data_IF_406907478177
#
_entry.id   IF_406907478177
#
_cell.length_a   1.000
_cell.length_b   1.000
_cell.length_c   1.000
_cell.angle_alpha   90.00
_cell.angle_beta   90.00
_cell.angle_gamma   90.00
#
_symmetry.space_group_name_H-M   'P 1'
#
loop_
_entity.id
_entity.type
_entity.pdbx_description
1 polymer ?
#
# COMPACT_ATOMS: atom_id res chain seq x y z
N UNK A 1 -25.13 76.43 26.32
CA UNK A 1 -26.28 76.02 27.44
C UNK A 1 -24.54 75.03 28.10
N UNK A 2 -24.30 75.06 28.63
CA UNK A 2 -23.48 74.32 29.83
C UNK A 2 -23.12 72.46 29.44
N UNK A 3 -21.74 72.50 29.37
CA UNK A 3 -21.31 71.62 30.02
C UNK A 3 -20.98 70.24 29.79
N UNK A 4 -20.07 68.86 29.76
CA UNK A 4 -19.00 68.65 31.00
C UNK A 4 -17.97 68.09 30.53
N UNK A 5 -16.42 68.57 31.00
CA UNK A 5 -15.36 67.74 31.14
C UNK A 5 -15.53 66.73 32.06
N UNK A 6 -15.35 65.66 31.71
CA UNK A 6 -14.43 64.58 32.39
C UNK A 6 -13.80 63.55 32.03
N UNK A 7 -12.38 63.30 32.31
CA UNK A 7 -11.29 63.02 32.40
C UNK A 7 -11.14 60.75 32.26
N UNK A 8 -10.93 60.60 31.24
CA UNK A 8 -10.38 59.41 31.63
C UNK A 8 -9.49 58.99 30.52
N UNK A 9 -8.11 59.53 30.44
CA UNK A 9 -6.95 58.71 29.94
C UNK A 9 -6.99 56.87 29.99
N UNK A 10 -6.61 56.01 29.02
CA UNK A 10 -6.14 54.96 28.91
C UNK A 10 -5.54 54.58 27.25
N UNK A 11 -4.36 55.16 27.42
CA UNK A 11 -3.59 54.71 26.37
C UNK A 11 -3.56 53.64 25.74
N UNK A 12 -3.75 53.31 24.68
CA UNK A 12 -3.89 52.30 23.55
C UNK A 12 -2.72 52.66 22.20
N UNK A 13 -1.69 52.22 23.08
CA UNK A 13 -0.28 52.58 21.94
C UNK A 13 -0.41 51.30 20.30
N UNK A 14 -1.06 52.01 19.75
CA UNK A 14 -1.05 51.44 18.51
C UNK A 14 0.31 51.73 17.63
N UNK A 15 1.57 50.42 17.60
CA UNK A 15 2.55 50.88 16.92
C UNK A 15 2.26 50.77 15.29
N UNK A 16 1.78 51.20 14.27
CA UNK A 16 2.35 51.09 12.99
C UNK A 16 4.15 50.84 12.49
N UNK A 17 4.50 49.46 12.23
CA UNK A 17 5.32 49.08 11.38
C UNK A 17 5.14 49.23 10.52
N UNK A 18 6.00 49.38 9.37
CA UNK A 18 5.95 49.74 7.39
C UNK A 18 5.80 48.22 6.76
N UNK A 19 5.05 48.25 5.94
CA UNK A 19 5.06 46.60 4.78
C UNK A 19 6.42 46.59 4.27
N UNK A 20 6.68 45.69 4.20
CA UNK A 20 8.13 45.21 3.69
C UNK A 20 7.28 44.92 2.36
N UNK A 21 8.01 44.97 1.08
CA UNK A 21 7.65 44.68 -0.36
C UNK A 21 8.65 43.52 -0.28
N UNK A 22 8.13 41.81 -1.21
CA UNK A 22 8.68 40.88 -0.97
C UNK A 22 7.63 39.28 0.09
N UNK A 23 6.71 38.76 -0.27
CA UNK A 23 6.78 37.64 0.03
C UNK A 23 8.05 36.86 -0.12
N UNK A 24 8.53 36.26 1.42
CA UNK A 24 9.07 35.33 1.71
C UNK A 24 8.57 33.75 2.49
N UNK A 25 8.11 33.02 1.49
CA UNK A 25 8.01 31.89 2.01
C UNK A 25 8.44 31.42 3.61
N UNK A 26 7.35 31.35 4.43
CA UNK A 26 7.96 30.59 5.53
C UNK A 26 8.14 29.10 5.33
N UNK A 27 9.18 28.75 5.85
CA UNK A 27 10.06 27.39 5.48
C UNK A 27 9.42 26.70 5.72
N UNK A 28 9.18 25.18 4.54
CA UNK A 28 8.56 24.15 5.53
C UNK A 28 9.77 23.21 6.11
N UNK A 29 10.82 23.22 6.58
CA UNK A 29 11.55 22.60 7.78
C UNK A 29 13.16 23.20 7.29
N UNK A 30 14.51 22.54 8.03
CA UNK A 30 15.64 22.42 7.94
C UNK A 30 16.28 21.67 7.84
N UNK A 31 17.48 21.42 7.09
CA UNK A 31 17.78 20.30 7.16
C UNK A 31 19.72 20.45 6.94
N UNK A 32 20.75 19.73 7.30
CA UNK A 32 21.99 19.99 7.38
C UNK A 32 22.68 18.73 6.78
N UNK A 33 23.88 19.22 5.96
CA UNK A 33 24.93 18.09 5.55
C UNK A 33 25.85 18.07 5.77
N UNK A 34 26.08 17.24 5.91
CA UNK A 34 28.12 16.23 6.44
C UNK A 34 28.84 16.12 5.27
N UNK A 35 30.13 16.58 4.93
CA UNK A 35 30.77 16.25 3.98
C UNK A 35 32.50 16.72 4.09
N UNK A 36 33.03 15.69 3.43
CA UNK A 36 34.68 16.59 3.93
C UNK A 36 35.24 17.71 2.34
N UNK A 37 35.89 18.16 2.26
CA UNK A 37 36.69 19.44 1.05
C UNK A 37 36.25 18.85 0.02
N UNK A 38 36.67 17.18 -0.09
CA UNK A 38 37.01 16.56 -1.31
C UNK A 38 35.29 16.28 -2.30
N UNK A 39 34.57 15.74 -1.39
CA UNK A 39 33.39 15.71 -1.42
C UNK A 39 32.03 17.01 -2.15
N UNK A 40 33.04 18.42 -1.46
CA UNK A 40 31.96 19.39 -1.61
C UNK A 40 31.32 19.51 -2.85
N UNK A 41 31.77 19.37 -4.03
CA UNK A 41 30.77 19.26 -5.03
C UNK A 41 29.88 18.74 -5.00
N UNK A 42 29.66 17.95 -4.37
CA UNK A 42 28.24 16.95 -4.06
C UNK A 42 27.39 17.95 -3.01
N UNK A 43 28.00 18.05 -2.09
CA UNK A 43 27.43 18.52 -0.65
C UNK A 43 26.31 19.87 -0.95
N UNK A 44 27.42 21.06 -2.09
CA UNK A 44 26.91 22.18 -2.38
C UNK A 44 25.60 21.80 -3.66
N UNK A 45 25.78 20.80 -4.08
CA UNK A 45 24.25 20.23 -4.99
C UNK A 45 22.90 19.59 -4.08
N UNK A 46 23.48 19.09 -3.05
CA UNK A 46 22.43 18.63 -1.99
C UNK A 46 22.08 19.70 -1.73
N UNK A 47 22.53 20.33 -1.13
CA UNK A 47 22.29 22.06 -0.91
C UNK A 47 21.28 22.81 -1.52
N UNK A 48 21.55 22.95 -3.17
CA UNK A 48 21.02 23.68 -4.08
C UNK A 48 19.68 23.27 -3.99
N UNK A 49 19.59 21.47 -4.01
CA UNK A 49 18.66 20.84 -3.87
C UNK A 49 17.38 21.23 -2.99
N UNK A 50 18.22 20.74 -1.42
CA UNK A 50 17.45 21.35 -0.74
C UNK A 50 16.43 22.39 -0.20
N UNK A 51 17.03 23.84 -0.53
CA UNK A 51 16.50 24.90 -0.57
C UNK A 51 15.97 25.39 -1.66
N UNK A 52 16.09 24.53 -3.15
CA UNK A 52 14.83 24.97 -4.36
C UNK A 52 13.66 24.05 -3.82
N UNK A 53 13.52 22.85 -2.51
CA UNK A 53 11.96 22.50 -1.95
C UNK A 53 11.67 23.09 -0.70
N UNK A 54 12.15 24.32 -0.22
CA UNK A 54 11.60 25.12 0.74
C UNK A 54 12.40 24.72 2.04
N UNK A 55 13.14 23.81 2.26
CA UNK A 55 14.08 23.55 3.36
C UNK A 55 15.58 24.58 3.20
N UNK A 56 15.91 24.88 4.35
CA UNK A 56 16.91 25.57 5.01
C UNK A 56 18.17 24.48 5.12
N UNK A 57 18.95 25.11 4.46
CA UNK A 57 20.13 23.53 4.48
C UNK A 57 21.16 24.43 4.83
N UNK A 58 22.43 23.56 5.39
CA UNK A 58 23.37 24.15 5.47
C UNK A 58 24.15 22.65 6.14
N UNK A 59 25.60 23.38 5.40
CA UNK A 59 26.81 22.15 5.05
C UNK A 59 27.79 22.56 5.90
N UNK A 60 28.19 21.48 6.77
CA UNK A 60 28.93 21.51 8.01
C UNK A 60 30.50 20.24 7.61
N UNK A 61 31.36 20.48 8.08
CA UNK A 61 32.64 19.65 8.31
C UNK A 61 32.08 18.50 9.28
N UNK A 62 33.20 17.65 9.44
CA UNK A 62 32.97 16.34 9.60
C UNK A 62 32.54 16.30 11.53
N UNK A 63 33.54 17.34 12.08
CA UNK A 63 33.83 17.84 13.30
C UNK A 63 32.25 18.22 13.91
N UNK A 64 31.15 18.81 13.11
CA UNK A 64 30.25 19.58 14.02
C UNK A 64 29.07 18.28 14.19
N UNK A 65 29.44 17.63 13.07
CA UNK A 65 28.18 16.84 13.38
C UNK A 65 27.62 16.39 14.81
N UNK A 66 28.87 15.35 15.41
CA UNK A 66 28.33 14.91 16.95
C UNK A 66 27.27 16.25 17.92
N UNK A 67 27.72 17.23 17.55
CA UNK A 67 27.34 18.60 18.33
C UNK A 67 25.09 18.65 17.47
N UNK A 68 25.44 17.89 16.41
CA UNK A 68 24.39 18.66 15.46
C UNK A 68 23.11 17.44 15.45
N UNK A 69 23.46 16.27 15.69
CA UNK A 69 22.68 14.77 16.00
C UNK A 69 22.64 14.17 17.28
N UNK A 70 22.38 15.46 18.31
CA UNK A 70 22.11 15.44 19.52
C UNK A 70 21.38 16.53 20.22
N UNK A 71 20.74 17.43 18.83
CA UNK A 71 20.40 18.42 19.22
C UNK A 71 18.77 19.04 18.10
N UNK A 72 18.92 18.24 17.43
CA UNK A 72 17.96 18.85 15.83
C UNK A 72 16.88 18.12 15.78
N UNK A 73 16.03 18.20 14.86
CA UNK A 73 14.71 17.77 14.66
C UNK A 73 14.75 17.13 13.11
N UNK A 74 16.15 18.24 12.16
CA UNK A 74 16.57 18.41 10.86
C UNK A 74 17.13 17.28 10.36
N UNK A 75 16.62 16.24 9.47
CA UNK A 75 17.74 15.42 8.89
C UNK A 75 19.06 15.87 8.47
N UNK A 76 19.87 15.08 8.65
CA UNK A 76 21.39 15.12 8.34
C UNK A 76 21.69 14.17 7.44
N UNK A 77 21.86 14.71 6.21
CA UNK A 77 22.79 14.24 4.82
C UNK A 77 24.17 13.97 4.96
N UNK A 78 24.88 12.69 5.19
CA UNK A 78 26.33 12.45 5.14
C UNK A 78 26.91 12.18 4.10
N UNK A 79 27.99 12.34 3.35
CA UNK A 79 28.33 12.45 2.00
C UNK A 79 29.86 11.51 1.67
N UNK A 80 30.15 10.42 1.33
CA UNK A 80 30.61 9.65 1.62
C UNK A 80 30.98 7.91 1.97
N UNK A 81 31.58 7.42 1.77
CA UNK A 81 31.75 5.60 1.80
C UNK A 81 32.88 5.49 2.70
N UNK A 82 32.59 4.25 3.03
CA UNK A 82 33.23 3.82 4.41
C UNK A 82 34.86 3.73 4.27
N UNK A 83 35.18 4.35 3.41
CA UNK A 83 36.93 4.30 3.51
C UNK A 83 37.33 6.39 3.13
N UNK A 84 35.87 6.99 2.96
CA UNK A 84 36.32 8.48 2.93
C UNK A 84 36.94 9.16 3.64
N UNK A 85 38.08 9.85 3.51
CA UNK A 85 38.77 10.46 3.92
C UNK A 85 38.24 12.15 5.06
N UNK A 86 39.39 12.64 5.91
CA UNK A 86 38.87 13.45 6.89
C UNK A 86 37.80 13.88 7.39
N UNK A 87 37.69 12.41 8.16
CA UNK A 87 36.47 11.95 8.95
C UNK A 87 35.16 11.42 8.47
N UNK A 88 35.25 11.97 6.92
CA UNK A 88 33.26 11.16 6.77
C UNK A 88 33.24 9.41 6.67
N UNK A 89 34.39 8.87 6.22
CA UNK A 89 34.74 7.64 6.67
C UNK A 89 34.25 6.79 7.48
N UNK A 90 35.15 7.68 9.31
CA UNK A 90 34.96 6.75 9.90
C UNK A 90 33.32 7.27 10.36
N UNK A 91 32.27 8.37 10.08
CA UNK A 91 31.20 8.67 10.38
C UNK A 91 29.97 7.67 9.60
N UNK A 92 30.80 7.42 8.12
CA UNK A 92 29.63 6.67 7.35
C UNK A 92 29.93 4.95 8.03
N UNK A 93 31.11 4.67 8.31
CA UNK A 93 31.35 3.06 8.69
C UNK A 93 30.04 3.22 10.19
N UNK A 94 30.47 3.84 10.84
CA UNK A 94 29.46 3.81 12.22
C UNK A 94 27.91 3.90 11.53
N UNK A 95 27.54 3.92 10.16
CA UNK A 95 25.91 4.10 9.97
C UNK A 95 25.78 3.01 8.89
N UNK A 96 26.67 2.34 8.37
CA UNK A 96 26.44 0.71 7.47
C UNK A 96 26.89 -0.43 8.24
N UNK A 97 26.46 -1.49 7.77
CA UNK A 97 26.35 -2.95 8.15
C UNK A 97 27.62 -3.25 7.74
N UNK A 98 28.32 -3.89 7.85
CA UNK A 98 29.44 -5.15 6.81
C UNK A 98 29.24 -5.49 5.68
N UNK A 99 27.55 -6.04 5.56
CA UNK A 99 27.84 -6.53 4.44
C UNK A 99 27.40 -5.34 3.13
N UNK A 100 27.26 -4.64 3.53
CA UNK A 100 26.53 -2.57 2.64
C UNK A 100 28.48 -2.39 2.74
N UNK A 101 29.07 -2.41 4.35
CA UNK A 101 30.55 -2.16 3.84
C UNK A 101 31.16 -2.43 2.81
N UNK A 102 31.38 -3.77 2.61
CA UNK A 102 31.74 -4.92 1.86
C UNK A 102 31.45 -4.43 0.74
N UNK A 103 30.19 -4.75 0.28
CA UNK A 103 29.51 -4.26 -1.23
C UNK A 103 29.62 -2.59 -1.58
N UNK A 104 30.01 -1.61 -0.59
CA UNK A 104 30.21 -0.57 -0.84
C UNK A 104 31.85 -0.65 -1.32
N UNK A 105 32.87 -1.47 -0.97
CA UNK A 105 34.12 -1.51 -0.97
C UNK A 105 34.16 -2.92 -2.61
N UNK A 106 33.69 -3.58 -2.56
CA UNK A 106 33.83 -4.72 -3.42
C UNK A 106 34.01 -4.48 -4.93
N UNK A 107 32.43 -3.84 -4.85
CA UNK A 107 31.64 -3.46 -6.35
C UNK A 107 32.03 -2.10 -7.03
N UNK A 108 32.91 -2.25 -7.68
CA UNK A 108 32.85 -1.10 -8.65
C UNK A 108 32.04 -0.40 -9.16
N UNK A 109 31.25 0.76 -9.22
CA UNK A 109 30.37 1.67 -10.01
C UNK A 109 28.89 1.10 -8.97
N UNK A 110 29.47 0.49 -7.68
CA UNK A 110 28.22 -0.16 -6.67
C UNK A 110 28.44 1.50 -5.52
N UNK A 111 27.25 1.97 -5.35
CA UNK A 111 26.24 3.17 -4.89
C UNK A 111 25.53 3.11 -4.28
N UNK A 112 25.27 3.67 -2.77
CA UNK A 112 23.77 3.35 -2.35
C UNK A 112 23.91 4.25 -1.08
N UNK A 113 22.22 5.02 -1.06
CA UNK A 113 22.03 5.84 -0.04
C UNK A 113 21.30 5.32 1.14
N UNK A 114 21.49 5.34 2.68
CA UNK A 114 21.32 4.34 3.79
C UNK A 114 20.83 5.46 4.80
N UNK A 115 19.10 5.41 4.75
CA UNK A 115 18.59 6.41 5.72
C UNK A 115 18.70 5.56 6.88
N UNK A 116 18.82 6.46 8.02
CA UNK A 116 19.22 5.96 9.46
C UNK A 116 18.89 7.01 10.38
N UNK A 117 17.91 6.66 11.14
CA UNK A 117 17.38 7.44 12.38
C UNK A 117 18.32 7.13 13.44
N UNK A 118 18.70 7.95 13.78
CA UNK A 118 19.21 8.81 14.99
C UNK A 118 19.06 10.01 15.84
N UNK A 119 18.67 9.78 17.14
CA UNK A 119 18.04 11.36 18.10
C UNK A 119 16.31 11.85 17.44
N UNK A 120 15.59 11.04 16.76
CA UNK A 120 14.70 12.06 15.86
C UNK A 120 15.51 12.13 14.68
N UNK A 121 16.40 12.74 14.56
CA UNK A 121 17.19 13.57 13.17
C UNK A 121 17.41 12.21 12.06
N UNK A 122 16.78 11.98 11.41
CA UNK A 122 17.17 11.37 9.72
C UNK A 122 18.53 11.68 9.36
N UNK A 123 19.41 10.61 9.52
CA UNK A 123 20.91 10.48 9.16
C UNK A 123 20.68 9.85 7.76
N UNK A 124 21.54 10.14 6.75
CA UNK A 124 21.01 10.09 5.15
C UNK A 124 22.20 10.12 4.77
N UNK A 125 22.93 8.36 4.63
CA UNK A 125 24.54 8.40 3.86
C UNK A 125 24.14 8.35 2.51
N UNK A 126 25.29 8.46 1.79
CA UNK A 126 25.50 8.88 0.57
C UNK A 126 26.49 8.39 -0.25
N UNK A 127 26.61 7.33 -0.28
CA UNK A 127 27.98 6.36 -0.45
C UNK A 127 28.26 5.76 -1.80
N UNK A 128 29.23 6.18 -2.37
CA UNK A 128 29.77 5.23 -3.98
C UNK A 128 30.67 4.47 -3.42
N UNK A 129 31.71 3.41 -4.04
CA UNK A 129 32.48 3.01 -3.68
C UNK A 129 33.67 3.39 -4.41
N UNK A 130 33.58 4.76 -5.37
CA UNK A 130 34.84 5.81 -5.55
C UNK A 130 33.88 7.30 -4.87
N UNK A 131 34.26 7.77 -5.32
CA UNK A 131 34.33 9.90 -5.06
C UNK A 131 33.40 10.35 -6.30
N UNK A 132 33.66 10.01 -7.49
CA UNK A 132 32.90 10.26 -8.45
C UNK A 132 31.58 9.42 -8.39
N UNK A 133 31.22 8.15 -7.85
CA UNK A 133 30.15 7.56 -7.79
C UNK A 133 29.47 8.07 -6.65
N UNK A 134 29.96 8.43 -5.39
CA UNK A 134 29.45 9.62 -3.97
C UNK A 134 28.55 10.45 -4.40
N UNK A 135 29.23 11.21 -6.08
CA UNK A 135 29.08 12.40 -5.95
C UNK A 135 27.69 11.97 -6.91
N UNK A 136 27.49 11.07 -8.27
CA UNK A 136 26.86 10.13 -8.91
C UNK A 136 25.49 9.70 -7.97
N UNK A 137 25.67 9.41 -6.35
CA UNK A 137 24.95 9.24 -5.54
C UNK A 137 23.95 10.07 -4.70
N UNK A 138 24.31 11.06 -4.70
CA UNK A 138 24.08 12.62 -4.35
C UNK A 138 22.95 12.80 -5.56
N UNK A 139 23.66 13.46 -6.79
CA UNK A 139 23.09 13.30 -7.87
C UNK A 139 21.50 12.64 -7.92
N UNK A 140 21.63 11.18 -7.61
CA UNK A 140 20.76 10.12 -7.37
C UNK A 140 19.69 10.50 -6.41
N UNK A 141 20.31 10.75 -5.18
CA UNK A 141 19.29 10.90 -3.99
C UNK A 141 18.73 11.84 -4.26
N UNK A 142 19.11 13.02 -5.04
CA UNK A 142 18.03 14.54 -5.03
C UNK A 142 16.77 14.03 -6.33
N UNK A 143 17.35 13.11 -7.11
CA UNK A 143 16.47 12.55 -8.11
C UNK A 143 15.11 11.44 -7.15
N UNK A 144 15.54 10.95 -6.04
CA UNK A 144 14.91 9.92 -5.64
C UNK A 144 13.34 10.64 -4.73
N UNK A 145 13.15 12.21 -4.90
CA UNK A 145 12.09 12.49 -4.07
C UNK A 145 11.38 12.23 -2.57
N UNK A 146 12.90 11.37 -2.03
CA UNK A 146 12.33 11.04 -0.80
C UNK A 146 12.11 12.06 0.17
N UNK A 147 13.02 13.38 0.15
CA UNK A 147 12.69 14.50 0.27
C UNK A 147 10.95 14.67 0.59
N UNK A 148 10.34 14.32 -0.20
CA UNK A 148 9.13 15.23 -0.13
C UNK A 148 8.31 14.09 0.41
N UNK A 149 8.96 12.51 0.60
CA UNK A 149 8.07 11.63 1.08
C UNK A 149 8.61 11.69 2.91
N UNK A 150 9.52 12.07 2.93
CA UNK A 150 10.19 12.46 4.48
C UNK A 150 9.82 12.87 5.51
N UNK A 151 9.73 14.35 4.29
CA UNK A 151 9.43 15.51 5.18
C UNK A 151 7.71 16.06 4.31
N UNK A 152 7.41 15.51 3.26
CA UNK A 152 5.49 15.67 3.25
C UNK A 152 4.80 14.47 3.55
N UNK A 153 4.31 14.72 4.49
CA UNK A 153 3.08 13.25 4.46
C UNK A 153 1.93 13.79 3.24
N UNK A 154 2.58 13.86 2.35
CA UNK A 154 1.43 13.92 1.14
C UNK A 154 2.34 13.42 -0.25
N UNK A 155 1.17 12.32 -0.06
CA UNK A 155 1.09 11.57 -1.51
C UNK A 155 2.43 10.50 -1.31
N UNK A 156 2.23 9.09 -1.93
CA UNK A 156 3.18 8.19 -2.04
C UNK A 156 3.97 7.14 -3.09
N UNK A 157 4.75 6.52 -2.94
CA UNK A 157 5.23 5.50 -3.77
C UNK A 157 6.87 6.13 -4.38
N UNK A 158 7.70 5.14 -5.40
CA UNK A 158 8.85 4.02 -4.07
C UNK A 158 9.47 4.33 -4.66
N UNK A 159 10.94 4.00 -4.28
CA UNK A 159 11.78 2.88 -4.65
C UNK A 159 12.96 1.81 -3.71
N UNK A 160 12.88 0.96 -3.91
CA UNK A 160 13.94 -0.13 -3.06
C UNK A 160 15.32 -1.03 -3.91
N UNK A 161 16.08 -1.07 -3.25
CA UNK A 161 17.12 -2.35 -3.40
C UNK A 161 16.79 -3.33 -2.32
N UNK A 162 15.80 -4.08 -1.84
CA UNK A 162 15.71 -5.87 -1.30
C UNK A 162 16.60 -5.67 -0.56
N UNK A 163 15.95 -6.27 1.03
CA UNK A 163 14.88 -7.89 0.53
C UNK A 163 13.61 -8.06 0.36
N UNK A 164 12.58 -7.19 -0.09
CA UNK A 164 11.37 -8.17 -0.75
C UNK A 164 11.64 -9.38 -1.02
N UNK A 165 11.07 -10.71 -0.28
CA UNK A 165 10.62 -11.69 -0.97
C UNK A 165 9.37 -11.02 -1.52
N UNK A 166 9.61 -11.15 -3.42
CA UNK A 166 8.56 -11.34 -3.65
C UNK A 166 7.29 -12.38 -3.57
N UNK A 167 6.19 -11.93 -2.75
CA UNK A 167 5.60 -13.06 -2.10
C UNK A 167 5.42 -13.92 -3.87
N UNK A 168 5.25 -15.21 -3.30
CA UNK A 168 4.82 -15.80 -4.24
C UNK A 168 3.91 -15.86 -5.41
N UNK A 169 3.84 -15.62 -6.40
CA UNK A 169 2.88 -15.14 -7.08
C UNK A 169 1.97 -15.81 -7.76
N UNK A 170 0.65 -16.80 -8.39
CA UNK A 170 0.06 -17.36 -9.19
C UNK A 170 -0.08 -16.52 -10.14
N UNK A 171 0.73 -17.28 -11.35
CA UNK A 171 -0.26 -16.52 -12.75
C UNK A 171 -0.53 -17.22 -13.06
N UNK A 172 -2.35 -16.93 -13.42
CA UNK A 172 -3.37 -17.72 -13.98
C UNK A 172 -3.91 -16.90 -15.25
N UNK A 173 -3.75 -18.11 -16.23
CA UNK A 173 -3.86 -18.18 -17.81
C UNK A 173 -5.22 -18.17 -17.96
N UNK A 174 -6.21 -17.13 -19.10
CA UNK A 174 -7.26 -17.25 -18.95
C UNK A 174 -7.35 -16.67 -20.35
N UNK A 175 -8.70 -17.83 -20.95
CA UNK A 175 -9.28 -17.61 -22.53
C UNK A 175 -10.29 -17.31 -22.99
N UNK A 176 -11.17 -16.44 -23.45
CA UNK A 176 -12.12 -16.35 -23.72
C UNK A 176 -12.81 -15.70 -25.34
N UNK A 177 -13.77 -16.25 -25.98
CA UNK A 177 -14.34 -15.50 -27.06
C UNK A 177 -15.13 -14.14 -26.52
N UNK A 178 -14.63 -12.92 -27.87
CA UNK A 178 -16.23 -12.39 -27.50
C UNK A 178 -16.17 -11.62 -29.15
N UNK A 179 -17.37 -11.87 -29.26
CA UNK A 179 -17.86 -11.38 -30.61
C UNK A 179 -17.02 -12.20 -32.25
N UNK A 180 -16.59 -13.63 -31.75
CA UNK A 180 -15.69 -14.47 -32.55
C UNK A 180 -14.44 -13.76 -32.60
N UNK A 181 -13.56 -13.18 -32.00
CA UNK A 181 -11.77 -13.02 -31.62
C UNK A 181 -12.13 -13.40 -29.87
N UNK A 182 -10.61 -14.04 -30.13
CA UNK A 182 -10.50 -15.15 -29.06
C UNK A 182 -9.45 -13.99 -28.17
N UNK A 183 -9.74 -13.62 -27.00
CA UNK A 183 -8.89 -13.05 -26.51
C UNK A 183 -8.14 -14.05 -25.05
N UNK A 184 -6.68 -13.40 -24.98
CA UNK A 184 -6.16 -13.91 -23.36
C UNK A 184 -6.00 -12.94 -22.66
N UNK A 185 -5.31 -13.25 -21.59
CA UNK A 185 -5.17 -12.39 -19.98
C UNK A 185 -4.41 -13.32 -19.50
N UNK A 186 -3.14 -12.58 -18.60
CA UNK A 186 -2.30 -13.04 -17.47
C UNK A 186 -2.89 -12.64 -16.21
N UNK A 187 -3.33 -13.28 -14.99
CA UNK A 187 -3.31 -12.55 -13.80
C UNK A 187 -2.56 -13.12 -13.16
N UNK A 188 -2.13 -11.80 -12.16
CA UNK A 188 -0.87 -12.61 -11.58
C UNK A 188 -2.12 -12.23 -9.81
N UNK A 189 -1.45 -13.25 -8.93
CA UNK A 189 -2.41 -13.57 -7.69
C UNK A 189 -1.58 -13.70 -6.50
N UNK A 190 -1.23 -13.00 -5.49
CA UNK A 190 -0.36 -13.08 -4.32
C UNK A 190 -0.90 -14.85 -3.93
N UNK A 191 -0.19 -15.59 -4.16
CA UNK A 191 0.50 -17.20 -2.95
C UNK A 191 -0.71 -16.83 -1.62
N UNK A 192 0.28 -15.97 -1.07
CA UNK A 192 -0.18 -15.79 0.30
C UNK A 192 -1.63 -15.22 0.76
N UNK A 193 -2.30 -14.42 -0.38
CA UNK A 193 -3.51 -14.00 -0.15
C UNK A 193 -4.76 -15.28 -0.52
N UNK A 194 -4.54 -15.98 -1.40
CA UNK A 194 -5.25 -17.25 -2.19
C UNK A 194 -5.11 -18.19 -0.42
N UNK A 195 -3.96 -18.46 -0.18
CA UNK A 195 -3.49 -19.13 1.62
C UNK A 195 -4.80 -18.45 2.66
N UNK A 196 -4.70 -17.43 2.13
CA UNK A 196 -5.54 -16.76 3.38
C UNK A 196 -6.95 -16.59 3.04
N UNK A 197 -7.17 -16.81 1.77
CA UNK A 197 -8.94 -16.73 1.96
C UNK A 197 -9.19 -18.30 1.79
N UNK A 198 -8.30 -19.30 1.47
CA UNK A 198 -8.34 -21.11 1.71
C UNK A 198 -8.13 -20.96 3.28
N UNK A 199 -7.74 -20.69 4.18
CA UNK A 199 -7.89 -20.94 5.73
C UNK A 199 -9.00 -19.72 6.40
N UNK A 200 -10.16 -19.22 5.69
CA UNK A 200 -11.28 -18.60 6.26
C UNK A 200 -12.00 -19.31 6.59
N UNK A 201 -12.81 -19.36 7.44
CA UNK A 201 -14.33 -19.98 7.34
C UNK A 201 -14.85 -19.28 5.74
N UNK A 202 -15.68 -20.76 5.68
CA UNK A 202 -16.29 -21.12 4.83
C UNK A 202 -17.25 -21.92 4.63
N UNK A 203 -17.61 -22.07 6.23
CA UNK A 203 -19.70 -22.25 6.95
C UNK A 203 -20.15 -20.83 6.87
N UNK A 204 -20.28 -20.49 5.70
CA UNK A 204 -21.07 -19.23 5.81
C UNK A 204 -22.50 -19.55 5.31
N UNK A 205 -23.50 -18.99 5.72
CA UNK A 205 -24.94 -19.21 5.36
C UNK A 205 -25.26 -18.57 4.13
N UNK A 206 -26.10 -19.23 3.29
CA UNK A 206 -26.53 -18.58 1.52
C UNK A 206 -26.54 -17.46 1.61
N UNK A 207 -27.50 -16.61 3.09
CA UNK A 207 -27.57 -15.12 3.35
C UNK A 207 -27.09 -13.79 3.16
N UNK A 208 -25.70 -14.66 3.85
CA UNK A 208 -24.29 -13.57 4.16
C UNK A 208 -23.49 -14.16 2.97
N UNK A 209 -23.83 -14.68 2.09
CA UNK A 209 -22.64 -14.71 0.89
C UNK A 209 -22.50 -13.31 0.00
N UNK A 210 -23.15 -12.72 0.09
CA UNK A 210 -22.77 -11.15 -0.16
C UNK A 210 -21.49 -10.50 0.25
N UNK A 211 -21.08 -10.91 1.96
CA UNK A 211 -19.64 -10.26 2.07
C UNK A 211 -18.52 -10.87 1.40
N UNK A 212 -18.86 -12.14 1.10
CA UNK A 212 -17.25 -12.60 -0.06
C UNK A 212 -17.57 -11.37 -0.78
N UNK A 213 -18.47 -10.68 -1.83
CA UNK A 213 -18.24 -9.78 -2.58
C UNK A 213 -17.49 -8.62 -2.60
N UNK A 214 -17.88 -8.50 -1.52
CA UNK A 214 -17.29 -7.14 -0.87
C UNK A 214 -16.00 -7.04 0.05
N UNK A 215 -15.49 -8.28 0.10
CA UNK A 215 -13.92 -8.20 0.79
C UNK A 215 -13.18 -7.44 0.62
N UNK A 216 -12.44 -6.41 1.55
CA UNK A 216 -11.12 -5.26 0.79
C UNK A 216 -9.98 -6.26 0.40
N UNK A 217 -9.31 -7.57 0.54
CA UNK A 217 -8.30 -7.88 0.53
C UNK A 217 -8.14 -8.09 -0.92
N UNK A 218 -9.02 -7.96 -1.88
CA UNK A 218 -8.87 -9.01 -2.67
C UNK A 218 -8.53 -7.35 -3.88
N UNK A 219 -9.36 -6.43 -3.39
CA UNK A 219 -9.83 -5.11 -4.35
C UNK A 219 -8.73 -4.58 -5.39
N UNK A 220 -7.15 -4.68 -4.98
CA UNK A 220 -6.30 -4.45 -5.18
C UNK A 220 -6.18 -4.87 -6.62
N UNK A 221 -6.26 -6.54 -6.56
CA UNK A 221 -5.94 -7.73 -7.46
C UNK A 221 -7.17 -7.39 -8.53
N UNK A 222 -8.48 -7.52 -8.11
CA UNK A 222 -9.54 -6.84 -8.89
C UNK A 222 -9.60 -5.23 -9.47
N UNK A 223 -9.18 -4.59 -8.96
CA UNK A 223 -8.87 -2.91 -9.59
C UNK A 223 -7.63 -3.54 -10.82
N UNK A 224 -6.67 -4.34 -10.89
CA UNK A 224 -5.80 -4.90 -11.67
C UNK A 224 -6.26 -5.17 -12.64
N UNK A 225 -7.39 -6.19 -12.54
CA UNK A 225 -7.93 -7.17 -13.02
C UNK A 225 -8.90 -6.43 -14.09
N UNK A 226 -10.06 -5.58 -13.62
CA UNK A 226 -11.03 -4.50 -14.62
C UNK A 226 -10.12 -3.57 -15.43
N UNK A 227 -9.14 -3.34 -14.79
CA UNK A 227 -8.01 -2.13 -15.60
C UNK A 227 -7.58 -2.69 -16.78
N UNK A 228 -7.46 -4.44 -16.80
CA UNK A 228 -7.06 -5.17 -17.92
C UNK A 228 -7.76 -5.28 -18.85
N UNK A 229 -8.87 -5.89 -17.92
CA UNK A 229 -10.13 -6.04 -18.82
C UNK A 229 -10.33 -5.14 -19.59
N UNK A 230 -10.86 -4.08 -19.12
CA UNK A 230 -10.96 -2.65 -19.81
C UNK A 230 -10.57 -2.07 -21.06
N UNK A 231 -8.99 -1.86 -20.53
CA UNK A 231 -7.63 -1.92 -21.91
C UNK A 231 -8.06 -3.21 -22.45
N UNK A 232 -8.34 -3.94 -22.82
CA UNK A 232 -7.83 -5.11 -23.50
C UNK A 232 -9.57 -5.12 -24.86
N UNK A 233 -10.41 -4.48 -23.86
CA UNK A 233 -11.57 -4.15 -25.02
C UNK A 233 -11.43 -3.01 -25.58
N UNK A 234 -11.11 -1.73 -25.07
CA UNK A 234 -10.75 -0.62 -26.03
C UNK A 234 -9.64 -0.79 -26.73
N UNK A 235 -8.97 -1.31 -26.68
CA UNK A 235 -7.53 -1.96 -27.76
C UNK A 235 -8.12 -2.70 -28.74
N UNK A 236 -9.65 -3.41 -28.55
CA UNK A 236 -9.73 -4.34 -29.42
C UNK A 236 -11.12 -3.69 -30.52
N UNK A 237 -11.30 -2.22 -29.98
CA UNK A 237 -12.59 -1.24 -30.45
C UNK A 237 -13.62 -1.48 -30.03
N UNK A 238 -13.75 -1.65 -28.65
CA UNK A 238 -14.91 -1.83 -28.04
C UNK A 238 -14.72 -0.62 -26.91
N UNK A 239 -15.69 0.41 -27.44
CA UNK A 239 -15.58 1.66 -26.69
C UNK A 239 -16.75 2.03 -26.17
N UNK A 240 -18.48 1.30 -26.16
CA UNK A 240 -19.52 1.82 -25.36
C UNK A 240 -19.53 1.29 -24.05
N UNK A 241 -20.07 1.38 -22.93
CA UNK A 241 -19.86 1.17 -21.81
C UNK A 241 -20.92 -0.07 -21.76
N UNK A 242 -22.16 -0.36 -22.82
CA UNK A 242 -22.40 -1.70 -23.05
C UNK A 242 -21.17 -2.79 -23.58
N UNK A 243 -20.52 -2.66 -24.42
CA UNK A 243 -20.27 -3.15 -25.43
C UNK A 243 -18.06 -3.60 -24.42
N UNK A 244 -17.63 -2.69 -23.27
CA UNK A 244 -17.26 -3.49 -22.17
C UNK A 244 -17.81 -4.21 -21.25
N UNK A 245 -19.41 -3.80 -20.77
CA UNK A 245 -19.84 -4.36 -19.96
C UNK A 245 -20.32 -5.70 -20.17
N UNK A 246 -20.34 -6.04 -21.55
CA UNK A 246 -20.70 -7.79 -22.47
C UNK A 246 -19.41 -8.26 -22.00
N UNK A 247 -18.03 -7.78 -22.73
CA UNK A 247 -16.59 -8.00 -23.04
C UNK A 247 -16.12 -8.63 -21.07
N UNK A 248 -16.58 -7.94 -20.32
CA UNK A 248 -16.21 -8.01 -19.13
C UNK A 248 -17.20 -9.12 -18.45
N UNK A 249 -18.09 -9.21 -18.90
CA UNK A 249 -19.17 -10.41 -18.12
C UNK A 249 -18.90 -11.87 -19.19
N UNK A 250 -18.30 -11.97 -20.36
CA UNK A 250 -17.93 -12.86 -21.43
C UNK A 250 -16.69 -13.38 -21.10
N UNK A 251 -15.72 -12.94 -19.97
CA UNK A 251 -14.40 -13.08 -19.50
C UNK A 251 -15.07 -14.28 -18.00
N UNK A 252 -16.02 -13.67 -17.50
CA UNK A 252 -16.12 -14.60 -16.36
C UNK A 252 -17.36 -15.78 -16.70
N UNK A 253 -18.42 -15.55 -17.70
CA UNK A 253 -18.78 -16.64 -18.55
C UNK A 253 -17.86 -17.78 -19.29
N UNK A 254 -16.97 -17.50 -19.52
CA UNK A 254 -16.03 -18.40 -19.95
C UNK A 254 -15.11 -19.42 -19.14
N UNK A 255 -15.45 -18.80 -17.86
CA UNK A 255 -14.86 -19.73 -16.76
C UNK A 255 -15.62 -21.01 -17.04
N UNK A 256 -14.67 -22.36 -16.13
CA UNK A 256 -15.71 -23.61 -16.32
C UNK A 256 -16.36 -23.73 -15.16
N UNK A 257 -18.16 -24.34 -15.29
CA UNK A 257 -18.29 -24.39 -14.18
C UNK A 257 -18.05 -25.75 -13.55
N UNK A 258 -17.83 -25.97 -12.30
CA UNK A 258 -17.31 -26.86 -11.43
C UNK A 258 -17.79 -27.23 -10.38
N UNK A 259 -18.73 -27.87 -9.69
CA UNK A 259 -19.73 -28.57 -8.66
C UNK A 259 -18.69 -28.29 -7.10
N UNK A 260 -18.86 -28.17 -6.08
CA UNK A 260 -17.63 -28.02 -4.76
C UNK A 260 -17.44 -29.77 -4.59
N UNK A 261 -18.91 -30.49 -4.31
CA UNK A 261 -18.23 -31.58 -4.24
C UNK A 261 -17.18 -32.75 -4.82
N UNK A 262 -17.18 -31.86 -6.27
CA UNK A 262 -16.16 -32.39 -7.28
C UNK A 262 -14.91 -31.65 -7.00
N UNK A 263 -14.86 -30.59 -6.21
CA UNK A 263 -13.94 -29.54 -6.20
C UNK A 263 -13.10 -29.63 -4.93
N UNK A 264 -13.60 -29.61 -3.90
CA UNK A 264 -13.14 -29.36 -2.53
C UNK A 264 -14.10 -30.79 -1.90
N UNK A 265 -14.72 -31.43 -2.18
CA UNK A 265 -15.28 -32.76 -1.22
C UNK A 265 -16.27 -32.52 0.12
N UNK A 266 -17.13 -31.22 0.08
CA UNK A 266 -17.56 -30.65 0.55
C UNK A 266 -19.31 -30.28 -0.53
N UNK A 267 -19.99 -30.40 0.12
CA UNK A 267 -21.55 -30.23 -0.41
C UNK A 267 -22.07 -28.64 -0.87
N UNK A 268 -21.09 -27.70 0.17
CA UNK A 268 -21.40 -25.98 0.03
C UNK A 268 -20.07 -25.90 0.52
N UNK A 269 -19.01 -25.02 -0.58
CA UNK A 269 -18.00 -24.11 -0.21
C UNK A 269 -18.19 -22.94 -1.09
N UNK A 270 -18.61 -21.52 -0.56
CA UNK A 270 -18.52 -20.82 -1.27
C UNK A 270 -17.42 -20.06 -1.53
N UNK A 271 -17.03 -19.75 -2.39
CA UNK A 271 -15.49 -19.29 -2.50
C UNK A 271 -15.15 -17.59 -2.76
N UNK A 272 -13.99 -17.10 -2.23
CA UNK A 272 -14.21 -15.96 -2.31
C UNK A 272 -13.45 -15.54 -4.07
N UNK A 273 -13.49 -14.16 -4.40
CA UNK A 273 -13.16 -13.82 -5.63
C UNK A 273 -11.93 -14.54 -6.22
N UNK A 274 -10.49 -14.29 -5.17
CA UNK A 274 -9.62 -14.32 -5.89
C UNK A 274 -9.65 -16.43 -5.64
N UNK A 275 -10.41 -17.31 -4.74
CA UNK A 275 -10.20 -18.35 -4.89
C UNK A 275 -10.88 -18.99 -6.75
N UNK A 276 -12.24 -18.59 -6.82
CA UNK A 276 -12.66 -19.02 -7.98
C UNK A 276 -11.36 -18.91 -9.48
N UNK A 277 -10.82 -17.31 -9.07
CA UNK A 277 -9.81 -17.06 -10.00
C UNK A 277 -8.83 -18.27 -9.88
N UNK A 278 -8.25 -18.66 -8.89
CA UNK A 278 -7.40 -19.53 -9.42
C UNK A 278 -7.67 -20.64 -9.25
N UNK A 279 -8.74 -21.31 -8.74
CA UNK A 279 -9.46 -23.01 -9.27
C UNK A 279 -9.71 -22.53 -11.07
N UNK A 280 -9.78 -21.60 -11.29
CA UNK A 280 -10.11 -21.38 -12.62
C UNK A 280 -11.71 -21.81 -13.04
N UNK A 281 -12.54 -21.58 -12.23
CA UNK A 281 -14.02 -22.13 -12.24
C UNK A 281 -14.78 -21.88 -10.68
N UNK A 282 -15.90 -22.36 -11.03
CA UNK A 282 -16.38 -22.58 -9.75
C UNK A 282 -18.16 -22.98 -9.93
N UNK A 283 -18.45 -22.58 -9.35
CA UNK A 283 -20.27 -23.08 -9.53
C UNK A 283 -21.29 -21.80 -9.54
N UNK A 284 -22.34 -22.08 -9.17
CA UNK A 284 -23.21 -21.07 -9.58
C UNK A 284 -22.94 -19.90 -8.68
N UNK A 285 -22.58 -19.98 -7.01
CA UNK A 285 -22.70 -19.09 -5.80
C UNK A 285 -21.08 -18.03 -6.35
N UNK A 286 -20.06 -18.97 -6.74
CA UNK A 286 -18.02 -18.56 -7.03
C UNK A 286 -18.29 -17.62 -8.18
N UNK A 287 -19.13 -18.27 -8.97
CA UNK A 287 -18.90 -17.39 -10.56
C UNK A 287 -19.80 -16.03 -10.29
N UNK A 288 -21.13 -16.35 -9.95
CA UNK A 288 -22.16 -14.93 -9.15
C UNK A 288 -20.70 -13.83 -8.14
N UNK A 289 -20.63 -14.19 -6.87
CA UNK A 289 -19.67 -13.53 -6.00
C UNK A 289 -18.67 -13.22 -7.01
N UNK A 290 -17.90 -13.94 -8.05
CA UNK A 290 -17.31 -13.09 -8.72
C UNK A 290 -17.18 -11.77 -10.00
N UNK A 291 -18.41 -12.48 -10.34
CA UNK A 291 -18.83 -11.59 -11.49
C UNK A 291 -19.41 -10.62 -10.58
N UNK A 292 -20.31 -10.16 -9.20
CA UNK A 292 -21.16 -8.98 -8.47
C UNK A 292 -19.62 -8.28 -7.84
N UNK A 293 -17.97 -8.47 -7.99
CA UNK A 293 -17.24 -7.86 -7.09
C UNK A 293 -16.33 -7.43 -8.67
N UNK A 294 -16.35 -7.73 -9.68
CA UNK A 294 -15.78 -7.34 -10.67
C UNK A 294 -16.94 -6.06 -11.61
N UNK A 295 -18.11 -6.53 -11.52
CA UNK A 295 -19.19 -5.55 -11.89
C UNK A 295 -19.04 -4.11 -10.97
N UNK A 296 -19.10 -4.30 -9.40
CA UNK A 296 -19.05 -3.09 -8.48
C UNK A 296 -17.76 -2.12 -8.44
N UNK A 297 -16.86 -3.12 -9.15
CA UNK A 297 -15.34 -2.20 -9.28
C UNK A 297 -15.56 -1.59 -10.69
N UNK A 298 -16.20 -1.96 -11.75
CA UNK A 298 -16.67 -1.06 -12.63
C UNK A 298 -18.02 -0.19 -12.63
N UNK A 299 -18.31 0.04 -11.09
CA UNK A 299 -19.21 0.95 -10.69
C UNK A 299 -20.68 0.89 -10.68
N UNK A 300 -20.89 -0.31 -11.20
CA UNK A 300 -22.02 -0.89 -11.20
C UNK A 300 -22.85 -1.47 -10.02
N UNK A 301 -24.58 -0.76 -9.57
CA UNK A 301 -25.17 -1.60 -8.53
C UNK A 301 -25.35 -2.34 -9.00
N UNK A 302 -25.26 -3.72 -7.74
CA UNK A 302 -25.35 -5.29 -8.05
C UNK A 302 -25.99 -5.44 -6.87
N UNK A 303 -26.43 -6.78 -7.04
CA UNK A 303 -27.15 -7.34 -5.82
C UNK A 303 -26.88 -8.84 -6.59
N UNK A 304 -26.68 -10.04 -5.41
CA UNK A 304 -27.05 -11.61 -5.51
C UNK A 304 -28.40 -11.91 -5.52
N UNK A 305 -28.95 -12.73 -5.82
CA UNK A 305 -30.15 -13.22 -6.37
C UNK A 305 -30.12 -14.68 -5.79
N UNK A 306 -30.41 -15.17 -4.56
CA UNK A 306 -30.42 -16.10 -3.76
C UNK A 306 -32.06 -16.80 -4.37
N UNK A 307 -31.77 -17.84 -5.30
CA UNK A 307 -33.31 -18.07 -5.58
C UNK A 307 -32.94 -19.73 -4.94
N UNK A 308 -34.22 -20.30 -4.99
CA UNK A 308 -34.20 -22.41 -4.19
C UNK A 308 -32.86 -22.78 -5.53
N UNK A 309 -32.02 -23.40 -5.18
CA UNK A 309 -31.23 -24.04 -5.81
C UNK A 309 -29.82 -23.56 -6.26
N UNK A 310 -30.19 -22.10 -6.49
CA UNK A 310 -29.16 -21.41 -7.61
C UNK A 310 -28.74 -20.12 -7.46
N UNK A 311 -27.98 -19.58 -7.47
CA UNK A 311 -27.33 -18.05 -7.03
C UNK A 311 -27.11 -17.56 -8.49
N UNK A 312 -27.47 -16.10 -8.99
CA UNK A 312 -27.44 -15.61 -9.80
C UNK A 312 -27.00 -13.93 -9.52
N UNK A 313 -26.50 -13.05 -10.48
CA UNK A 313 -26.32 -11.84 -10.05
C UNK A 313 -27.46 -10.56 -10.77
N UNK A 314 -28.25 -9.57 -10.03
CA UNK A 314 -28.68 -8.85 -10.08
C UNK A 314 -27.88 -7.52 -10.65
N UNK A 315 -28.14 -6.40 -11.92
CA UNK A 315 -27.52 -5.55 -12.27
C UNK A 315 -27.96 -4.60 -12.22
N UNK A 316 -28.03 -3.63 -11.65
CA UNK A 316 -28.85 -2.19 -11.37
C UNK A 316 -28.68 -1.28 -12.62
N UNK A 317 -29.76 -1.18 -13.65
CA UNK A 317 -29.46 -0.50 -14.33
C UNK A 317 -30.56 0.50 -14.84
N UNK A 318 -30.45 1.61 -15.31
CA UNK A 318 -31.88 2.50 -15.86
C UNK A 318 -32.44 2.27 -16.78
N UNK A 319 -31.72 1.78 -18.20
CA UNK A 319 -32.74 1.67 -19.08
C UNK A 319 -32.27 -0.23 -19.53
N UNK A 320 -32.68 -0.83 -18.46
CA UNK A 320 -32.27 -2.14 -19.02
C UNK A 320 -33.59 -2.91 -19.86
N UNK A 321 -33.16 -4.05 -20.11
CA UNK A 321 -34.73 -4.97 -20.65
C UNK A 321 -34.30 -6.22 -20.44
N UNK A 322 -35.79 -7.07 -20.18
CA UNK A 322 -35.69 -8.55 -19.93
C UNK A 322 -36.25 -8.25 -18.59
N UNK A 323 -36.04 -9.50 -17.75
CA UNK A 323 -36.28 -9.95 -16.62
C UNK A 323 -35.38 -9.06 -15.61
N UNK A 324 -35.99 -8.77 -14.50
CA UNK A 324 -35.75 -7.71 -13.44
C UNK A 324 -36.53 -7.92 -11.91
N UNK A 325 -35.96 -7.87 -11.13
CA UNK A 325 -36.15 -7.68 -9.64
C UNK A 325 -36.53 -5.90 -9.30
N UNK A 326 -37.31 -5.74 -8.35
CA UNK A 326 -37.32 -4.24 -7.92
C UNK A 326 -36.96 -4.66 -6.08
N UNK A 327 -35.85 -4.07 -6.10
CA UNK A 327 -35.15 -3.81 -4.60
C UNK A 327 -34.90 -2.34 -4.32
N UNK A 328 -35.58 -1.79 -3.14
CA UNK A 328 -35.08 -0.52 -2.79
C UNK A 328 -35.79 0.64 -3.52
N UNK A 329 -36.23 0.87 -4.95
CA UNK A 329 -36.80 1.63 -5.98
C UNK A 329 -35.84 1.43 -6.70
N UNK A 330 -35.05 0.57 -7.20
CA UNK A 330 -34.15 0.38 -8.07
C UNK A 330 -34.25 -1.09 -8.98
N UNK A 331 -34.38 -0.93 -9.85
CA UNK A 331 -34.32 -2.23 -10.94
C UNK A 331 -33.17 -2.94 -10.82
N UNK A 332 -33.01 -4.20 -10.72
CA UNK A 332 -31.95 -5.15 -11.33
C UNK A 332 -32.52 -6.15 -12.09
N UNK A 333 -31.69 -6.05 -13.21
CA UNK A 333 -31.63 -6.99 -14.17
C UNK A 333 -30.93 -7.95 -14.12
N UNK A 334 -31.60 -9.01 -14.44
CA UNK A 334 -31.16 -10.67 -13.90
C UNK A 334 -29.63 -11.12 -14.64
N UNK A 335 -28.67 -11.69 -14.60
CA UNK A 335 -27.37 -11.99 -15.19
C UNK A 335 -27.12 -13.50 -14.18
N UNK A 336 -26.96 -14.35 -15.01
CA UNK A 336 -26.87 -15.79 -15.67
C UNK A 336 -24.89 -15.86 -15.66
N UNK A 337 -24.33 -16.37 -14.57
CA UNK A 337 -22.95 -16.65 -14.96
C UNK A 337 -22.39 -18.17 -14.97
N UNK A 338 -23.35 -19.21 -14.92
CA UNK A 338 -23.23 -20.50 -14.83
C UNK A 338 -23.20 -21.00 -16.21
N UNK A 339 -22.47 -20.29 -17.35
CA UNK A 339 -22.68 -20.74 -18.80
C UNK A 339 -22.54 -19.64 -19.85
N UNK A 340 -21.86 -19.75 -20.84
CA UNK A 340 -21.33 -19.10 -21.56
C UNK A 340 -22.56 -18.32 -22.38
N UNK A 341 -22.55 -16.95 -22.67
CA UNK A 341 -23.50 -15.82 -23.51
C UNK A 341 -25.01 -15.74 -23.41
N UNK A 342 -25.18 -15.72 -22.16
CA UNK A 342 -26.19 -15.29 -21.31
C UNK A 342 -25.90 -13.69 -21.17
N UNK A 343 -27.20 -12.74 -21.92
CA UNK A 343 -26.94 -11.75 -21.76
C UNK A 343 -28.12 -11.31 -20.19
N UNK A 344 -27.43 -9.63 -20.14
CA UNK A 344 -28.53 -9.11 -18.75
C UNK A 344 -30.06 -9.12 -19.21
N UNK A 345 -30.75 -9.42 -18.39
CA UNK A 345 -32.26 -9.92 -18.17
C UNK A 345 -33.00 -11.15 -19.15
N UNK A 346 -31.61 -11.72 -19.27
CA UNK A 346 -32.47 -13.09 -19.73
C UNK A 346 -31.89 -14.17 -18.76
N UNK A 347 -33.40 -14.82 -18.60
CA UNK A 347 -33.76 -15.56 -17.50
C UNK A 347 -33.76 -17.15 -18.08
N UNK A 348 -32.47 -18.23 -17.34
CA UNK A 348 -33.02 -19.43 -17.93
C UNK A 348 -34.59 -20.25 -17.80
N UNK A 349 -34.96 -20.77 -18.86
CA UNK A 349 -35.73 -21.43 -18.78
C UNK A 349 -36.50 -22.56 -17.27
N UNK A 350 -34.92 -23.26 -16.87
CA UNK A 350 -35.22 -23.68 -15.34
C UNK A 350 -36.02 -22.98 -14.72
N UNK A 351 -35.59 -21.62 -14.52
CA UNK A 351 -35.99 -20.45 -13.78
C UNK A 351 -36.86 -19.77 -13.93
N UNK A 352 -37.70 -20.17 -15.08
CA UNK A 352 -38.48 -19.34 -15.38
C UNK A 352 -40.13 -20.03 -14.45
N UNK A 353 -39.76 -20.82 -13.45
CA UNK A 353 -41.33 -21.48 -12.86
C UNK A 353 -41.07 -20.21 -11.63
N UNK A 354 -39.96 -19.57 -11.14
CA UNK A 354 -40.00 -18.89 -10.12
C UNK A 354 -39.94 -17.74 -9.94
N UNK A 355 -41.36 -16.99 -9.37
CA UNK A 355 -41.61 -15.49 -9.93
C UNK A 355 -40.55 -14.88 -8.80
N UNK A 356 -40.50 -13.57 -8.77
CA UNK A 356 -40.16 -12.36 -8.07
C UNK A 356 -40.47 -12.59 -6.28
N UNK A 357 -40.97 -13.31 -5.76
CA UNK A 357 -41.08 -13.50 -4.63
C UNK A 357 -40.05 -14.74 -4.25
N UNK A 358 -39.70 -15.38 -4.64
CA UNK A 358 -38.50 -16.97 -4.82
C UNK A 358 -37.32 -16.01 -4.63
N UNK A 359 -37.01 -14.50 -5.17
CA UNK A 359 -35.83 -14.24 -5.43
C UNK A 359 -34.91 -13.02 -4.27
N UNK A 360 -34.46 -13.99 -3.20
CA UNK A 360 -34.38 -13.38 -2.12
C UNK A 360 -32.86 -12.36 -2.76
N UNK A 361 -32.83 -10.93 -2.73
CA UNK A 361 -31.91 -9.59 -2.69
C UNK A 361 -30.93 -9.88 -1.79
N UNK A 362 -29.69 -10.00 -2.32
CA UNK A 362 -28.53 -9.70 -1.32
C UNK A 362 -28.11 -8.83 -1.82
N UNK A 363 -27.59 -7.86 -0.71
CA UNK A 363 -27.15 -6.14 -1.43
C UNK A 363 -25.61 -6.24 -0.98
N UNK A 364 -24.66 -6.80 -1.83
CA UNK A 364 -23.21 -6.44 -1.34
C UNK A 364 -22.71 -5.14 -1.21
N UNK A 365 -22.93 -4.55 -0.06
CA UNK A 365 -22.14 -3.38 0.81
C UNK A 365 -21.16 -3.50 -0.11
N UNK A 366 -20.11 -2.29 -0.58
CA UNK A 366 -18.86 -2.43 -0.34
C UNK A 366 -19.00 -1.39 1.04
N UNK A 367 -18.33 -2.04 2.02
CA UNK A 367 -18.30 -1.83 3.25
C UNK A 367 -16.77 -1.36 3.12
N UNK A 368 -16.43 0.17 3.56
CA UNK A 368 -15.06 0.67 3.23
C UNK A 368 -14.46 -0.15 4.33
N UNK A 369 -13.08 -0.71 3.95
CA UNK A 369 -12.48 -1.43 5.49
C UNK A 369 -11.25 -0.79 5.49
N UNK A 370 -10.66 -0.78 6.38
CA UNK A 370 -9.19 -0.89 6.67
C UNK A 370 -8.33 -1.68 6.00
N UNK A 371 -7.51 -1.78 5.29
CA UNK A 371 -6.68 -3.10 5.00
C UNK A 371 -5.14 -2.91 5.32
N UNK A 372 -4.42 -2.24 6.60
CA UNK A 372 -2.97 -1.94 6.73
C UNK A 372 -2.33 -3.21 6.46
N UNK A 373 -1.49 -3.04 6.12
CA UNK A 373 -0.27 -3.87 5.30
C UNK A 373 1.15 -3.13 5.03
N UNK A 374 1.87 -4.18 5.99
CA UNK A 374 3.69 -4.25 6.04
C UNK A 374 3.61 -3.86 4.62
N UNK A 375 4.25 -3.18 3.54
CA UNK A 375 4.05 -3.42 2.32
C UNK A 375 5.83 -3.21 2.08
N UNK A 376 6.65 -2.85 3.24
CA UNK A 376 7.83 -2.79 3.20
C UNK A 376 8.68 -2.89 5.06
N UNK A 377 9.73 -3.12 4.89
CA UNK A 377 10.65 -3.24 6.03
C UNK A 377 12.36 -3.08 5.85
N UNK A 378 12.88 -1.85 6.14
CA UNK A 378 14.11 -1.81 6.09
C UNK A 378 14.65 -1.51 7.59
N UNK A 379 15.78 -2.97 7.69
CA UNK A 379 15.99 -3.04 9.14
C UNK A 379 17.58 -2.40 8.83
N UNK A 380 17.86 -1.50 9.84
CA UNK A 380 18.79 -0.66 9.59
C UNK A 380 19.52 -1.53 11.26
N UNK A 381 20.75 -2.04 10.96
CA UNK A 381 21.38 -2.34 12.62
C UNK A 381 22.74 -1.58 12.70
N UNK A 382 22.81 -0.23 13.77
CA UNK A 382 23.58 0.53 14.02
C UNK A 382 24.23 -0.17 15.02
N UNK A 383 25.68 -0.26 14.87
CA UNK A 383 26.50 -0.90 16.27
C UNK A 383 27.11 0.40 16.48
N UNK A 384 26.71 0.41 17.92
CA UNK A 384 27.52 1.32 18.98
C UNK A 384 27.40 0.21 20.14
N UNK A 385 27.56 0.98 21.53
CA UNK A 385 27.64 0.34 22.92
C UNK A 385 26.84 -1.06 22.63
N UNK A 386 25.65 -0.67 22.45
CA UNK A 386 24.71 -1.67 22.37
C UNK A 386 24.30 -2.02 20.78
N UNK A 387 23.85 -2.85 20.51
CA UNK A 387 23.24 -2.97 19.25
C UNK A 387 21.89 -2.56 19.02
N UNK A 388 21.76 -1.60 18.19
CA UNK A 388 20.32 -0.73 18.01
C UNK A 388 19.82 -1.39 16.68
N UNK A 389 18.58 -1.80 16.60
CA UNK A 389 18.08 -2.41 15.23
C UNK A 389 16.85 -1.26 14.87
N UNK A 390 16.92 -0.17 14.13
CA UNK A 390 16.11 0.52 13.32
C UNK A 390 15.47 -0.07 12.65
N UNK A 391 14.14 -0.66 12.69
CA UNK A 391 13.17 -0.87 11.49
C UNK A 391 12.33 0.36 10.84
N UNK A 392 12.51 0.63 9.79
CA UNK A 392 11.65 1.89 9.00
C UNK A 392 10.46 0.85 8.00
N UNK A 393 9.33 0.46 8.84
CA UNK A 393 8.35 -0.04 8.73
C UNK A 393 7.74 1.00 7.42
N UNK A 394 7.15 0.33 6.43
CA UNK A 394 6.32 0.86 5.59
C UNK A 394 4.79 0.75 5.39
N UNK A 395 3.85 1.14 6.35
CA UNK A 395 2.31 0.54 6.15
C UNK A 395 1.57 0.66 5.15
N UNK A 396 1.11 0.16 4.45
CA UNK A 396 0.40 0.79 3.21
C UNK A 396 -0.95 0.11 3.83
N UNK A 397 -2.23 1.15 3.38
CA UNK A 397 -3.60 0.60 3.53
C UNK A 397 -4.09 0.91 1.88
N UNK A 398 -4.21 -0.46 1.78
CA UNK A 398 -4.31 -0.80 0.71
C UNK A 398 -5.99 -1.13 0.88
N UNK A 399 -6.55 -0.96 1.76
CA UNK A 399 -8.36 -0.72 1.77
C UNK A 399 -8.50 0.37 1.47
N UNK A 400 -10.65 0.68 1.58
CA UNK A 400 -11.03 1.66 1.34
C UNK A 400 -11.68 2.42 2.50
N UNK A 401 -11.20 2.29 3.65
CA UNK A 401 -11.38 2.71 4.41
C UNK A 401 -9.75 3.22 5.90
N UNK A 402 -10.15 4.55 6.49
CA UNK A 402 -8.72 4.98 7.00
C UNK A 402 -8.23 3.91 7.99
N UNK A 403 -7.54 3.76 8.32
CA UNK A 403 -6.62 2.37 9.04
C UNK A 403 -5.95 3.39 10.35
N UNK A 404 -6.33 3.06 11.39
CA UNK A 404 -5.99 3.54 12.77
C UNK A 404 -5.24 2.37 13.14
N UNK A 405 -3.43 2.21 13.06
CA UNK A 405 -2.66 1.51 13.71
C UNK A 405 -1.70 1.88 14.27
N UNK A 406 -1.14 0.51 14.66
CA UNK A 406 0.22 0.47 15.34
C UNK A 406 0.97 -0.83 15.13
N UNK A 407 2.36 0.05 14.61
CA UNK A 407 3.03 -1.13 14.44
C UNK A 407 3.98 -1.33 15.49
N UNK A 408 3.95 -2.69 15.84
CA UNK A 408 5.19 -3.41 16.82
C UNK A 408 6.19 -4.54 16.51
N UNK A 409 7.36 -4.24 16.86
CA UNK A 409 8.25 -4.57 16.77
C UNK A 409 9.03 -5.09 17.79
N UNK A 410 9.66 -6.33 17.63
CA UNK A 410 10.25 -7.38 19.05
C UNK A 410 11.15 -8.64 18.32
N UNK A 411 11.74 -8.63 19.06
CA UNK A 411 13.22 -10.16 18.78
C UNK A 411 12.04 -11.35 18.96
N UNK A 412 13.23 -12.36 18.22
CA UNK A 412 12.66 -13.62 18.14
C UNK A 412 13.49 -14.18 19.10
N UNK A 413 12.85 -15.05 20.01
CA UNK A 413 13.86 -15.62 20.76
C UNK A 413 13.50 -17.12 20.31
N UNK A 414 14.61 -18.31 20.85
CA UNK A 414 14.49 -19.65 20.35
C UNK A 414 13.37 -20.83 20.44
N UNK A 415 12.22 -20.13 21.12
CA UNK A 415 11.06 -20.81 21.07
C UNK A 415 10.19 -19.85 21.16
N UNK A 416 9.85 -19.50 19.75
CA UNK A 416 9.06 -18.52 19.26
C UNK A 416 7.84 -17.60 19.83
N UNK A 417 9.01 -17.21 21.09
CA UNK A 417 8.35 -16.18 21.89
C UNK A 417 9.39 -14.78 21.25
N UNK A 418 8.22 -13.31 21.27
CA UNK A 418 8.54 -12.28 21.18
C UNK A 418 8.94 -11.80 22.06
N UNK A 419 10.20 -10.89 22.62
CA UNK A 419 10.72 -10.47 23.42
C UNK A 419 11.04 -9.24 22.89
N UNK A 420 11.40 -8.19 24.31
CA UNK A 420 11.81 -6.25 23.88
C UNK A 420 11.02 -6.52 22.57
N UNK A 421 9.62 -5.88 23.12
CA UNK A 421 8.92 -5.67 21.51
C UNK A 421 8.91 -3.36 21.69
N UNK A 422 8.63 -2.97 20.72
CA UNK A 422 8.70 -1.32 21.22
C UNK A 422 7.67 -1.24 19.89
N UNK A 423 6.69 -0.46 20.16
CA UNK A 423 5.55 0.29 19.27
C UNK A 423 5.48 1.53 18.79
N UNK A 424 4.91 2.17 17.88
CA UNK A 424 4.56 2.91 17.48
C UNK A 424 4.08 3.98 17.73
N UNK A 425 2.78 3.09 18.69
CA UNK A 425 1.68 3.82 18.76
C UNK A 425 1.05 3.83 17.66
N UNK A 426 -0.57 4.85 17.89
CA UNK A 426 -1.75 4.55 17.04
C UNK A 426 -1.20 5.25 16.15
N UNK A 427 -1.35 5.55 14.55
CA UNK A 427 -1.36 6.47 13.72
C UNK A 427 -2.31 5.77 12.90
N UNK A 428 -3.30 6.87 11.88
CA UNK A 428 -4.04 6.78 10.87
C UNK A 428 -3.11 6.35 9.44
N UNK A 429 -3.39 5.51 8.61
CA UNK A 429 -3.10 5.27 7.34
C UNK A 429 -4.78 5.52 6.09
N UNK A 430 -4.30 6.51 5.75
CA UNK A 430 -5.72 7.16 4.78
C UNK A 430 -5.89 5.58 3.41
N UNK A 431 -6.69 5.58 2.87
CA UNK A 431 -6.60 4.88 1.47
C UNK A 431 -5.78 4.99 0.29
N UNK A 432 -4.92 3.97 0.00
CA UNK A 432 -4.26 3.99 -0.96
C UNK A 432 -3.26 4.16 -0.46
N UNK A 433 -2.75 4.99 0.78
CA UNK A 433 -1.57 5.94 1.08
C UNK A 433 -0.77 4.69 1.42
N UNK A 434 0.42 5.09 2.36
CA UNK A 434 1.56 4.28 2.62
C UNK A 434 2.08 5.36 3.39
N UNK A 435 2.39 5.11 5.07
CA UNK A 435 3.31 5.71 6.13
C UNK A 435 4.28 5.31 6.83
N UNK A 436 4.80 5.71 6.14
CA UNK A 436 6.82 5.36 6.67
C UNK A 436 6.76 5.39 8.37
N UNK A 437 7.38 4.50 8.98
CA UNK A 437 6.98 4.27 10.35
C UNK A 437 8.46 3.79 11.21
N UNK A 438 9.35 4.60 11.76
CA UNK A 438 10.37 4.09 12.18
C UNK A 438 10.43 3.43 13.60
N UNK A 439 10.88 2.24 13.78
CA UNK A 439 10.58 1.50 14.99
C UNK A 439 12.59 1.66 16.08
N UNK A 440 12.79 1.73 16.83
CA UNK A 440 14.62 1.37 17.05
C UNK A 440 14.23 0.32 18.03
N UNK A 441 14.60 -0.66 17.95
CA UNK A 441 14.55 -1.99 18.93
C UNK A 441 15.78 -2.01 19.77
N UNK A 442 16.33 -2.51 21.03
CA UNK A 442 17.16 -2.48 21.46
C UNK A 442 18.06 -4.01 21.66
N UNK A 443 19.02 -4.53 20.86
CA UNK A 443 19.26 -6.02 21.17
C UNK A 443 19.71 -6.68 22.44
N UNK A 444 19.15 -7.33 22.81
CA UNK A 444 19.26 -8.30 23.90
C UNK A 444 20.65 -9.08 23.95
N UNK A 445 21.93 -8.73 24.30
CA UNK A 445 23.23 -9.65 24.18
C UNK A 445 22.59 -11.29 24.42
N UNK A 446 21.24 -11.56 25.27
CA UNK A 446 21.06 -12.63 25.44
C UNK A 446 20.41 -13.61 24.17
N UNK A 447 20.03 -12.58 23.49
CA UNK A 447 19.08 -13.57 22.16
C UNK A 447 20.73 -13.97 20.74
N UNK A 448 20.99 -14.89 20.28
CA UNK A 448 21.79 -15.19 19.27
C UNK A 448 21.68 -15.28 17.73
N UNK A 449 19.63 -14.79 17.87
CA UNK A 449 18.70 -15.06 16.48
C UNK A 449 18.90 -13.74 15.93
N UNK A 450 19.16 -13.14 15.05
CA UNK A 450 18.97 -12.07 14.09
C UNK A 450 17.92 -11.38 13.93
N UNK A 451 16.47 -11.97 14.26
CA UNK A 451 15.63 -11.84 13.71
C UNK A 451 14.48 -10.92 14.66
N UNK A 452 14.34 -9.88 13.48
CA UNK A 452 12.51 -8.70 14.15
C UNK A 452 11.49 -9.75 13.57
N UNK A 453 10.45 -9.58 14.63
CA UNK A 453 9.17 -10.11 14.20
C UNK A 453 8.47 -8.49 14.46
N UNK A 454 7.63 -8.09 13.27
CA UNK A 454 7.11 -6.36 13.06
C UNK A 454 5.90 -7.01 13.00
N UNK A 455 5.16 -6.54 13.70
CA UNK A 455 3.49 -7.14 13.49
C UNK A 455 2.63 -5.71 13.28
N UNK A 456 0.83 -5.75 12.30
CA UNK A 456 0.88 -4.40 12.15
C UNK A 456 -0.30 -4.69 13.26
N UNK A 457 -0.84 -4.12 14.10
CA UNK A 457 -2.49 -4.22 14.55
C UNK A 457 -2.66 -2.86 14.36
N UNK A 458 -4.15 -3.68 14.43
CA UNK A 458 -5.39 -2.33 14.34
C UNK A 458 -6.65 -3.04 15.34
N UNK A 459 -7.31 -1.90 16.44
CA UNK A 459 -8.14 -2.22 17.29
C UNK A 459 -7.08 -3.00 18.31
N UNK A 460 -5.87 -3.51 18.63
CA UNK A 460 -5.10 -4.49 19.15
C UNK A 460 -5.29 -5.83 18.53
N UNK A 461 -5.45 -5.92 17.83
CA UNK A 461 -5.69 -7.08 16.93
C UNK A 461 -4.18 -7.16 15.92
N UNK A 462 -3.73 -8.35 15.62
CA UNK A 462 -2.98 -8.33 14.75
C UNK A 462 -3.43 -8.65 13.46
N UNK A 463 -3.11 -7.83 12.32
CA UNK A 463 -3.61 -7.76 11.11
C UNK A 463 -2.44 -8.40 9.65
N UNK A 464 -0.74 -7.74 10.01
CA UNK A 464 -0.05 -8.41 9.39
C UNK A 464 1.18 -8.41 10.30
N UNK A 465 2.36 -9.43 10.01
CA UNK A 465 3.41 -10.37 10.25
C UNK A 465 4.71 -10.15 9.49
N UNK A 466 5.50 -9.49 9.72
CA UNK A 466 6.86 -10.00 8.93
C UNK A 466 8.37 -10.10 10.07
N UNK A 467 8.73 -11.30 9.53
CA UNK A 467 9.65 -11.69 10.47
C UNK A 467 11.02 -11.40 9.15
N UNK A 468 11.77 -10.31 10.08
CA UNK A 468 13.23 -9.36 9.12
C UNK A 468 14.20 -10.23 9.62
N UNK A 469 15.67 -10.30 9.09
CA UNK A 469 16.78 -10.64 9.64
C UNK A 469 17.41 -9.18 9.45
N UNK A 470 18.62 -8.88 9.63
CA UNK A 470 19.06 -7.48 10.00
C UNK A 470 21.07 -8.10 10.39
#
# INVERSE_FOLDING_TARGET
>A
MIAIRKWLLLLLLVLLAPVDPFYSAEAQGSAIIISNQVDLPAAQKLEEYLESHGYQAEIKSPEAFWSKISAAISPIFVLGGPDAYEGVGEISRQFLTEKEIERLRSWKGFGNFYIRMVNKVEVIILAGNTREETFEIVESFEKIRILEELFTRKAGKQVNPFVRRKAPQLVMRYTWQFRGKTFHMEVSIPESLVDYYRNRDHDIPPEDWYVLASDPLDDKVISELTWELTELALEAGYTSEESILQFVIRFVQALPYSQDVATTGFDEYPRFPLETLVDGGGDCEDTSILMATILMELGYDVVLFLIPGHVAVGVGLENGSGFFIEYEGNKYYYLETTGYGWNIGELPPQLQRYGPAHFTVLHPVHVPVPLPVISRVILVSIQGEELVVCAIVVVENRGHKEAVVDVSAGFKGAGVLVIHTENSGNFTVLPGEACTISISLQWPEVIRHRWVVIRLLSGGKKVDEILANF
#
